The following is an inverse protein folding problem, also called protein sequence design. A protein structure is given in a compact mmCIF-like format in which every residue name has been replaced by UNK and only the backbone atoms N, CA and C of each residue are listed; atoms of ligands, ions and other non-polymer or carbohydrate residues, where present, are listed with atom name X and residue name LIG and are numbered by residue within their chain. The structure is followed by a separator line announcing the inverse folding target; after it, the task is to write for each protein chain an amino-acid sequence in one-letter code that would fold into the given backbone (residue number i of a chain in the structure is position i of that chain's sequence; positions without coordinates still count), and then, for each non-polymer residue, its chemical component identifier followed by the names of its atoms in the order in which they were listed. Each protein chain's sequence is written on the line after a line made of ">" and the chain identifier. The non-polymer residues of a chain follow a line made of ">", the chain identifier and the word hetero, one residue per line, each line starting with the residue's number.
data_IF_739538970194
#
_entry.id   IF_739538970194
#
_cell.length_a   1.000
_cell.length_b   1.000
_cell.length_c   1.000
_cell.angle_alpha   90.00
_cell.angle_beta   90.00
_cell.angle_gamma   90.00
#
_symmetry.space_group_name_H-M   'P 1'
#
loop_
_entity.id
_entity.type
_entity.pdbx_description
1 polymer ?
#
# COMPACT_ATOMS: atom_id res chain seq x y z
N UNK A 1 -18.99 -7.82 -11.16
CA UNK A 1 -18.29 -6.18 -10.53
C UNK A 1 -16.87 -6.43 -10.15
N UNK A 2 -15.79 -6.16 -10.79
CA UNK A 2 -14.49 -6.34 -10.57
C UNK A 2 -14.25 -5.21 -9.52
N UNK A 3 -13.96 -5.76 -8.01
CA UNK A 3 -13.58 -5.20 -6.82
C UNK A 3 -11.92 -4.19 -6.86
N UNK A 4 -12.03 -3.27 -7.85
CA UNK A 4 -11.11 -2.99 -8.50
C UNK A 4 -9.79 -2.82 -6.60
N UNK A 5 -8.53 -3.55 -7.09
CA UNK A 5 -7.27 -3.50 -6.03
C UNK A 5 -7.84 -4.91 -5.30
N UNK A 6 -8.75 -5.42 -5.53
CA UNK A 6 -8.51 -6.67 -4.89
C UNK A 6 -8.16 -8.07 -6.07
N UNK A 7 -7.95 -8.97 -5.99
CA UNK A 7 -7.44 -10.19 -6.55
C UNK A 7 -8.76 -11.35 -6.21
N UNK A 8 -8.80 -12.11 -7.32
CA UNK A 8 -10.01 -12.97 -7.13
C UNK A 8 -9.84 -14.01 -5.98
N UNK A 9 -8.73 -14.48 -5.03
CA UNK A 9 -8.19 -14.81 -3.82
C UNK A 9 -8.52 -14.07 -2.57
N UNK A 10 -9.25 -12.92 -2.52
CA UNK A 10 -9.41 -11.91 -2.05
C UNK A 10 -8.17 -11.20 -1.32
N UNK A 11 -7.38 -11.94 -1.78
CA UNK A 11 -6.16 -10.77 -1.00
C UNK A 11 -5.91 -9.47 -1.91
N UNK A 12 -5.11 -8.26 -1.11
CA UNK A 12 -4.93 -6.70 -2.06
C UNK A 12 -4.06 -6.92 -3.23
N UNK A 13 -4.15 -6.24 -4.53
CA UNK A 13 -2.99 -5.99 -5.22
C UNK A 13 -2.02 -4.77 -4.40
N UNK A 14 -1.03 -5.23 -5.05
CA UNK A 14 0.32 -4.08 -4.57
C UNK A 14 0.14 -2.70 -4.73
N UNK A 15 0.17 -1.84 -3.33
CA UNK A 15 0.09 -0.51 -3.82
C UNK A 15 -1.48 -0.40 -3.49
N UNK A 16 -2.48 -1.22 -3.17
CA UNK A 16 -3.71 -0.98 -2.26
C UNK A 16 -3.53 -1.47 -0.82
N UNK A 17 -4.43 -0.97 0.04
CA UNK A 17 -4.96 -0.52 1.40
C UNK A 17 -6.15 -0.69 1.67
N UNK A 18 -6.68 -1.66 2.43
CA UNK A 18 -8.34 -1.40 2.87
C UNK A 18 -7.65 0.08 4.10
N UNK A 19 -9.16 1.33 3.70
CA UNK A 19 -9.26 1.94 4.33
C UNK A 19 -10.01 1.87 5.26
N UNK A 20 -10.61 3.04 6.23
CA UNK A 20 -11.12 2.92 7.36
C UNK A 20 -12.93 2.10 7.00
N UNK A 21 -13.25 1.43 7.24
CA UNK A 21 -15.31 0.59 7.03
C UNK A 21 -14.41 -0.21 5.88
N UNK A 22 -13.53 -0.73 5.95
CA UNK A 22 -12.97 -1.98 4.78
C UNK A 22 -13.28 -1.92 3.19
N UNK A 23 -12.98 -0.12 2.43
CA UNK A 23 -13.17 0.04 1.44
C UNK A 23 -11.34 -0.06 0.80
N UNK A 24 -11.09 -0.84 -0.24
CA UNK A 24 -10.17 -0.82 -0.74
C UNK A 24 -10.01 0.45 -1.24
N UNK A 25 -8.37 1.47 -1.36
CA UNK A 25 -7.76 2.77 -1.88
C UNK A 25 -6.34 2.43 -1.99
N UNK A 26 -6.33 3.19 -2.84
CA UNK A 26 -4.60 3.08 -3.49
C UNK A 26 -3.68 3.62 -2.22
N UNK A 27 -2.83 3.27 -2.14
CA UNK A 27 -2.10 3.60 -1.09
C UNK A 27 -1.30 4.85 -1.36
N UNK A 28 -1.69 6.04 -0.94
CA UNK A 28 -0.62 7.83 -0.89
C UNK A 28 0.58 6.87 -0.42
N UNK A 29 1.63 6.54 -1.15
CA UNK A 29 2.95 6.63 -0.57
C UNK A 29 3.73 5.37 -0.19
N UNK A 30 4.44 5.15 -1.42
CA UNK A 30 5.43 4.22 -1.62
C UNK A 30 6.25 4.43 -2.42
N UNK A 31 6.20 5.02 -3.47
CA UNK A 31 6.92 5.74 -4.91
C UNK A 31 7.84 6.66 -4.19
N UNK A 32 7.64 7.21 -3.53
CA UNK A 32 9.00 8.20 -2.35
C UNK A 32 9.62 7.24 -1.86
N UNK A 33 10.48 6.24 -2.21
CA UNK A 33 11.03 5.48 -1.83
C UNK A 33 11.92 6.46 -0.05
N UNK A 34 11.38 5.96 0.69
CA UNK A 34 11.85 6.54 1.92
C UNK A 34 13.23 6.35 2.18
N UNK A 35 14.19 7.83 1.85
CA UNK A 35 15.48 7.97 2.05
C UNK A 35 15.83 7.29 2.82
N UNK A 36 16.65 6.50 2.66
CA UNK A 36 17.34 5.66 3.71
C UNK A 36 18.58 6.52 4.78
N UNK A 37 17.77 7.14 5.93
CA UNK A 37 18.42 7.95 7.04
C UNK A 37 19.53 7.25 7.27
N UNK A 38 20.30 7.11 6.58
CA UNK A 38 22.10 6.30 6.97
C UNK A 38 22.26 7.37 8.89
N UNK A 39 21.85 6.14 9.30
CA UNK A 39 22.45 6.87 10.89
C UNK A 39 23.88 6.62 11.33
N UNK A 40 24.68 7.50 10.76
CA UNK A 40 25.91 7.65 11.52
C UNK A 40 26.20 7.31 12.64
N UNK A 41 26.46 5.83 12.86
CA UNK A 41 27.02 5.52 14.38
C UNK A 41 28.36 6.26 14.48
N UNK A 42 28.44 7.31 15.91
CA UNK A 42 29.93 7.82 16.32
C UNK A 42 30.42 6.87 17.03
#
# INVERSE_FOLDING_TARGET
>A
MAKEGLKSNGTLKKGYRFAKGGRVVKAKGTTTKRKAVRRKRK
#
